data_IF_038094243793
#
_entry.id   IF_038094243793
#
_cell.length_a   1.000
_cell.length_b   1.000
_cell.length_c   1.000
_cell.angle_alpha   90.00
_cell.angle_beta   90.00
_cell.angle_gamma   90.00
#
_symmetry.space_group_name_H-M   'P 1'
#
loop_
_entity.id
_entity.type
_entity.pdbx_description
1 polymer ?
#
# COMPACT_ATOMS: atom_id res chain seq x y z
N UNK A 1 11.23 -44.60 -61.14
CA UNK A 1 11.89 -44.26 -60.26
C UNK A 1 12.11 -42.77 -59.88
N UNK A 2 11.11 -42.80 -58.60
CA UNK A 2 10.27 -41.51 -58.38
C UNK A 2 10.37 -41.88 -56.49
N UNK A 3 11.52 -41.63 -55.93
CA UNK A 3 10.44 -41.85 -54.57
C UNK A 3 11.65 -41.49 -53.60
N UNK A 4 12.91 -40.73 -53.41
CA UNK A 4 13.84 -39.97 -52.72
C UNK A 4 13.86 -38.28 -52.35
N UNK A 5 13.39 -38.19 -53.37
CA UNK A 5 13.32 -36.13 -53.12
C UNK A 5 11.78 -36.04 -52.70
N UNK A 6 11.00 -36.99 -52.01
CA UNK A 6 9.87 -36.32 -51.07
C UNK A 6 9.84 -36.77 -49.92
N UNK A 7 10.77 -36.98 -49.50
CA UNK A 7 11.16 -37.68 -48.02
C UNK A 7 11.60 -36.13 -46.94
N UNK A 8 12.43 -35.66 -47.83
CA UNK A 8 13.23 -34.28 -46.92
C UNK A 8 12.66 -33.35 -47.00
N UNK A 9 11.36 -33.00 -47.89
CA UNK A 9 10.75 -31.55 -47.88
C UNK A 9 9.68 -32.10 -46.89
N UNK A 10 9.37 -33.53 -46.53
CA UNK A 10 8.25 -33.66 -45.30
C UNK A 10 8.61 -33.49 -44.20
N UNK A 11 9.93 -33.72 -44.02
CA UNK A 11 10.41 -33.84 -42.56
C UNK A 11 10.98 -32.28 -41.99
N UNK A 12 11.32 -31.21 -43.03
CA UNK A 12 11.50 -29.90 -43.02
C UNK A 12 10.06 -29.50 -42.25
N UNK A 13 9.48 -30.14 -43.07
CA UNK A 13 7.46 -29.00 -42.85
C UNK A 13 7.12 -29.83 -41.38
N UNK A 14 7.51 -30.88 -41.14
CA UNK A 14 6.96 -31.54 -39.49
C UNK A 14 8.14 -30.43 -38.83
N UNK A 15 9.15 -30.60 -38.85
CA UNK A 15 9.76 -29.76 -38.24
C UNK A 15 9.54 -27.95 -37.75
N UNK A 16 9.23 -27.52 -39.05
CA UNK A 16 8.64 -26.38 -38.85
C UNK A 16 7.03 -26.16 -38.16
N UNK A 17 6.12 -27.43 -38.54
CA UNK A 17 5.50 -27.22 -37.88
C UNK A 17 5.51 -27.53 -36.25
N UNK A 18 5.99 -28.06 -35.61
CA UNK A 18 6.31 -28.71 -34.33
C UNK A 18 7.09 -27.30 -33.99
N UNK A 19 7.72 -26.21 -34.85
CA UNK A 19 8.62 -24.94 -34.06
C UNK A 19 7.74 -24.01 -34.01
N UNK A 20 6.65 -23.92 -34.84
CA UNK A 20 5.45 -22.84 -35.26
C UNK A 20 4.54 -23.17 -33.94
N UNK A 21 4.14 -24.65 -33.45
CA UNK A 21 3.33 -24.80 -32.27
C UNK A 21 4.16 -24.69 -31.25
N UNK A 22 5.13 -24.91 -31.15
CA UNK A 22 6.01 -24.15 -29.72
C UNK A 22 5.89 -22.62 -29.47
N UNK A 23 6.66 -22.13 -30.40
CA UNK A 23 5.98 -20.19 -30.49
C UNK A 23 5.03 -20.36 -29.93
N UNK A 24 3.95 -20.80 -30.69
CA UNK A 24 2.65 -20.12 -30.46
C UNK A 24 1.93 -20.45 -28.88
N UNK A 25 2.83 -21.48 -28.58
CA UNK A 25 2.45 -22.15 -27.81
C UNK A 25 3.01 -21.14 -25.99
N UNK A 26 3.98 -20.88 -26.40
CA UNK A 26 4.92 -19.94 -25.74
C UNK A 26 4.57 -18.55 -25.72
N UNK A 27 3.62 -18.04 -26.82
CA UNK A 27 3.11 -16.92 -27.04
C UNK A 27 1.82 -17.36 -25.39
N UNK A 28 1.18 -17.98 -26.30
CA UNK A 28 -0.29 -17.80 -25.18
C UNK A 28 0.20 -17.82 -23.36
N UNK A 29 1.27 -19.04 -23.51
CA UNK A 29 1.75 -18.81 -22.05
C UNK A 29 2.32 -17.48 -21.59
N UNK A 30 2.95 -17.16 -22.41
CA UNK A 30 3.55 -15.22 -22.26
C UNK A 30 2.10 -14.46 -21.77
N UNK A 31 1.06 -14.90 -22.70
CA UNK A 31 -0.05 -13.63 -22.55
C UNK A 31 -0.92 -13.73 -21.48
N UNK A 32 -0.68 -15.38 -20.40
CA UNK A 32 -1.40 -15.48 -19.74
C UNK A 32 -0.85 -15.01 -18.22
N UNK A 33 0.51 -14.70 -18.83
CA UNK A 33 1.66 -14.55 -17.05
C UNK A 33 1.28 -13.09 -17.24
N UNK A 34 1.05 -12.48 -18.38
CA UNK A 34 1.23 -10.67 -18.63
C UNK A 34 0.07 -10.40 -17.91
N UNK A 35 -1.21 -10.82 -17.47
CA UNK A 35 -2.64 -10.13 -17.70
C UNK A 35 -2.43 -10.73 -15.89
N UNK A 36 -1.77 -11.61 -15.37
CA UNK A 36 -1.61 -12.33 -13.81
C UNK A 36 -1.04 -11.21 -13.55
N UNK A 37 0.29 -10.82 -13.82
CA UNK A 37 1.18 -9.34 -13.64
C UNK A 37 0.10 -8.42 -13.07
N UNK A 38 -0.39 -7.93 -14.29
CA UNK A 38 -0.91 -6.64 -14.13
C UNK A 38 -2.48 -6.78 -13.08
N UNK A 39 -2.97 -7.99 -13.03
CA UNK A 39 -3.64 -7.77 -12.19
C UNK A 39 -3.63 -8.24 -10.56
N UNK A 40 -2.23 -8.64 -10.15
CA UNK A 40 -1.49 -8.44 -8.84
C UNK A 40 -0.64 -6.72 -8.90
N UNK A 41 -0.50 -6.07 -9.80
CA UNK A 41 0.24 -4.74 -9.52
C UNK A 41 -0.55 -3.79 -8.88
N UNK A 42 -1.89 -3.70 -8.72
CA UNK A 42 -2.83 -2.80 -8.29
C UNK A 42 -3.19 -3.32 -6.67
N UNK A 43 -3.20 -4.54 -6.34
CA UNK A 43 -3.00 -5.27 -5.01
C UNK A 43 -1.64 -4.87 -4.73
N UNK A 44 -0.49 -4.82 -5.10
CA UNK A 44 0.60 -4.86 -4.21
C UNK A 44 1.02 -2.99 -4.16
N UNK A 45 0.26 -2.29 -4.61
CA UNK A 45 0.14 -0.82 -4.51
C UNK A 45 -0.53 -0.62 -3.32
N UNK A 46 -1.53 -1.29 -3.13
CA UNK A 46 -2.56 -0.85 -1.93
C UNK A 46 -1.54 -1.05 -1.16
N UNK A 47 -1.30 -2.78 -1.04
CA UNK A 47 -0.55 -3.00 0.14
C UNK A 47 0.64 -2.99 0.76
N UNK A 48 1.65 -2.24 0.12
CA UNK A 48 2.50 -1.20 0.26
C UNK A 48 2.19 -0.15 1.29
N UNK A 49 1.14 0.56 0.43
CA UNK A 49 0.43 1.59 0.93
C UNK A 49 0.14 1.43 2.82
N UNK A 50 -0.70 0.23 2.69
CA UNK A 50 -1.22 0.00 4.06
C UNK A 50 -0.11 -0.17 4.82
N UNK A 51 1.11 -0.82 4.42
CA UNK A 51 1.93 -1.25 4.99
C UNK A 51 2.95 -0.45 5.22
N UNK A 52 2.92 0.72 4.74
CA UNK A 52 3.68 2.16 5.04
C UNK A 52 2.78 2.94 6.16
N UNK A 53 1.60 3.29 5.90
CA UNK A 53 0.41 3.95 6.94
C UNK A 53 1.00 3.05 8.53
N UNK A 54 0.74 1.57 8.34
CA UNK A 54 1.04 0.81 9.37
C UNK A 54 2.43 1.12 10.19
N UNK A 55 3.36 0.88 9.49
CA UNK A 55 4.55 1.64 9.92
C UNK A 55 4.64 2.53 10.36
N UNK A 56 4.59 3.69 9.37
CA UNK A 56 4.54 5.21 10.07
C UNK A 56 3.46 5.06 11.45
N UNK A 57 2.56 4.48 11.40
CA UNK A 57 1.28 4.34 12.58
C UNK A 57 2.43 3.87 13.95
N UNK A 58 3.03 2.66 14.24
CA UNK A 58 3.97 2.17 14.81
C UNK A 58 5.02 3.13 15.45
N UNK A 59 5.63 3.40 14.47
CA UNK A 59 6.72 4.48 14.22
C UNK A 59 6.44 5.51 15.53
N UNK A 60 4.81 6.17 15.14
CA UNK A 60 4.90 7.29 15.60
C UNK A 60 4.41 6.87 17.24
N UNK A 61 4.15 5.94 17.17
CA UNK A 61 3.91 5.39 19.35
C UNK A 61 5.59 5.36 19.77
N UNK A 62 6.40 5.17 19.32
CA UNK A 62 7.88 5.16 19.46
C UNK A 62 8.32 6.91 20.33
N UNK A 63 7.50 7.83 19.64
CA UNK A 63 7.89 9.33 19.71
C UNK A 63 6.64 9.81 21.10
N UNK A 64 8.12 10.79 21.72
CA UNK A 64 7.30 11.94 21.89
C UNK A 64 7.05 12.87 22.04
N UNK A 65 5.58 12.94 21.88
CA UNK A 65 4.67 14.03 20.90
C UNK A 65 4.51 15.64 22.33
N UNK A 66 4.44 16.65 22.41
CA UNK A 66 4.19 17.62 22.91
C UNK A 66 2.16 17.74 23.00
N UNK A 67 2.21 18.84 23.75
CA UNK A 67 0.68 18.77 23.68
C UNK A 67 0.31 18.90 22.16
N UNK A 68 -0.78 18.67 21.67
CA UNK A 68 -1.02 19.18 19.96
C UNK A 68 -1.93 20.37 20.50
N UNK A 69 -2.40 21.24 19.76
CA UNK A 69 -3.14 22.37 19.88
C UNK A 69 -4.44 22.24 19.72
N UNK A 70 -5.45 22.69 19.83
CA UNK A 70 -6.85 22.38 19.78
C UNK A 70 -7.50 21.89 18.48
N UNK A 71 -7.91 20.76 18.13
CA UNK A 71 -8.15 21.30 16.73
C UNK A 71 -7.57 20.62 15.70
N UNK A 72 -5.97 20.86 15.74
CA UNK A 72 -5.25 20.97 15.11
C UNK A 72 -3.80 19.72 15.10
N UNK A 73 -3.47 19.28 14.07
CA UNK A 73 -2.56 18.16 13.78
C UNK A 73 -0.93 18.54 14.09
N UNK A 74 -0.46 17.68 14.96
CA UNK A 74 0.66 18.05 15.29
C UNK A 74 1.82 16.72 14.29
N UNK A 75 2.61 16.89 13.27
CA UNK A 75 2.95 15.86 12.71
C UNK A 75 4.66 16.09 12.93
N UNK A 76 5.36 14.58 12.48
CA UNK A 76 6.49 14.20 12.08
C UNK A 76 7.21 13.12 11.28
N UNK A 77 7.91 13.63 10.66
CA UNK A 77 8.26 12.44 9.16
C UNK A 77 9.69 12.05 10.08
N UNK A 78 9.79 10.52 9.46
CA UNK A 78 10.85 9.78 9.23
C UNK A 78 11.12 8.86 8.04
N UNK A 79 12.20 8.17 8.09
CA UNK A 79 12.03 7.08 6.97
C UNK A 79 11.09 5.98 7.50
N UNK A 80 10.68 5.69 8.41
CA UNK A 80 9.28 4.62 8.40
C UNK A 80 8.18 5.42 8.12
N UNK A 81 7.71 6.76 7.51
CA UNK A 81 6.61 7.92 7.24
C UNK A 81 6.54 8.63 8.24
N UNK A 82 5.49 9.14 7.87
CA UNK A 82 4.36 10.33 8.44
C UNK A 82 3.83 10.24 9.59
N UNK A 83 3.96 10.22 10.26
CA UNK A 83 3.10 10.02 11.89
C UNK A 83 2.42 11.53 12.34
N UNK A 84 0.98 11.70 12.33
CA UNK A 84 0.66 13.08 13.10
C UNK A 84 0.12 12.22 14.00
N UNK A 85 -0.55 13.53 15.79
CA UNK A 85 -1.11 13.08 16.53
C UNK A 85 -2.13 14.43 16.85
N UNK A 86 -3.26 14.48 17.04
CA UNK A 86 -4.40 15.76 17.41
C UNK A 86 -5.36 15.00 18.54
N UNK A 87 -5.68 16.38 19.79
CA UNK A 87 -6.42 15.90 20.29
C UNK A 87 -8.17 15.26 19.42
N UNK A 88 -8.74 14.11 20.59
CA UNK A 88 -9.95 13.42 19.83
C UNK A 88 -10.99 14.66 20.02
N UNK A 89 -12.03 14.85 19.10
CA UNK A 89 -13.07 15.68 19.45
C UNK A 89 -13.91 14.78 19.44
N UNK A 90 -14.40 13.48 19.32
CA UNK A 90 -15.20 12.73 19.58
C UNK A 90 -14.97 11.65 20.67
N UNK A 91 -13.87 11.01 20.89
CA UNK A 91 -13.32 10.00 21.55
C UNK A 91 -13.02 9.90 22.52
N UNK A 92 -12.21 11.26 23.12
CA UNK A 92 -11.92 11.37 23.91
C UNK A 92 -10.37 10.94 23.85
N UNK A 93 -9.09 11.46 24.29
CA UNK A 93 -7.58 11.24 24.36
C UNK A 93 -7.33 11.91 23.45
N UNK A 94 -6.41 10.89 22.19
CA UNK A 94 -5.87 11.54 21.05
C UNK A 94 -5.89 10.19 20.16
N UNK A 95 -5.47 11.34 18.91
CA UNK A 95 -5.91 10.46 17.47
C UNK A 95 -4.53 10.43 16.84
N UNK A 96 -3.88 9.09 17.04
CA UNK A 96 -2.29 9.09 16.05
C UNK A 96 -3.15 8.84 14.90
N UNK A 97 -1.95 9.08 14.14
CA UNK A 97 -2.33 8.91 12.16
C UNK A 97 -1.15 8.22 12.01
N UNK A 98 -1.38 7.69 10.81
CA UNK A 98 -0.26 7.11 10.09
C UNK A 98 -0.12 7.14 8.61
N UNK A 99 0.40 7.95 8.02
CA UNK A 99 0.50 7.99 6.41
C UNK A 99 1.09 6.83 5.32
N UNK A 100 0.87 6.24 4.64
CA UNK A 100 1.06 5.79 3.61
C UNK A 100 0.77 6.33 2.24
N UNK A 101 1.45 5.85 1.08
CA UNK A 101 0.94 6.46 -0.46
C UNK A 101 0.89 5.01 -1.43
N UNK A 102 -0.71 5.27 -1.51
CA UNK A 102 -0.83 4.49 -2.92
C UNK A 102 -0.39 4.65 -4.51
N UNK A 103 -0.76 5.98 -4.45
CA UNK A 103 0.03 7.12 -5.76
C UNK A 103 0.56 8.02 -5.18
N UNK A 104 0.92 9.20 -5.87
CA UNK A 104 1.49 10.44 -5.92
C UNK A 104 0.14 11.53 -5.41
N UNK A 105 -0.84 10.89 -5.57
CA UNK A 105 -1.97 11.89 -5.47
C UNK A 105 -3.06 11.43 -3.76
N UNK A 106 -3.08 10.07 -3.73
CA UNK A 106 -4.05 9.41 -3.04
C UNK A 106 -3.48 9.03 -1.44
N UNK A 107 -3.24 9.86 -0.55
CA UNK A 107 -2.97 9.32 0.64
C UNK A 107 -3.67 7.86 1.08
N UNK A 108 -3.25 6.87 2.02
CA UNK A 108 -3.66 6.23 2.71
C UNK A 108 -3.49 6.44 3.95
N UNK A 109 -4.44 6.48 5.06
CA UNK A 109 -4.22 6.75 6.47
C UNK A 109 -4.91 5.61 7.45
N UNK A 110 -4.00 5.54 8.44
CA UNK A 110 -4.57 4.26 9.42
C UNK A 110 -4.48 5.39 10.60
N UNK A 111 -6.04 5.05 11.61
CA UNK A 111 -5.59 5.80 13.12
C UNK A 111 -5.47 4.55 14.01
N UNK A 112 -5.31 5.33 15.29
CA UNK A 112 -5.03 4.36 16.46
C UNK A 112 -5.29 6.14 17.88
N UNK A 113 -6.53 5.28 18.24
CA UNK A 113 -6.50 5.85 19.60
C UNK A 113 -5.04 5.71 20.85
N UNK A 114 -5.08 6.75 21.76
CA UNK A 114 -3.64 6.59 21.94
C UNK A 114 -4.13 7.86 23.35
N UNK A 115 -3.39 7.30 24.56
CA UNK A 115 -3.27 8.01 25.72
C UNK A 115 -1.62 8.92 25.29
N UNK A 116 -2.31 9.80 26.12
CA UNK A 116 -0.72 10.86 26.62
C UNK A 116 -0.60 10.93 27.88
N UNK A 117 0.48 10.53 28.55
CA UNK A 117 0.86 11.25 29.81
C UNK A 117 1.59 12.21 29.79
N UNK A 118 2.26 12.92 30.99
CA UNK A 118 2.71 14.63 30.93
C UNK A 118 4.23 14.31 30.49
N UNK A 119 4.50 13.39 30.20
CA UNK A 119 6.03 13.39 29.46
C UNK A 119 5.68 13.42 27.97
N UNK A 120 4.80 13.07 27.49
CA UNK A 120 4.08 13.34 26.02
C UNK A 120 4.38 11.46 25.40
N UNK A 121 4.69 10.79 26.46
CA UNK A 121 4.98 9.04 25.82
C UNK A 121 3.42 9.27 25.79
N UNK A 122 3.01 8.31 24.12
CA UNK A 122 1.26 7.64 23.73
C UNK A 122 1.56 6.16 24.34
N UNK A 123 0.11 5.74 24.48
CA UNK A 123 0.19 4.68 24.67
C UNK A 123 -0.75 3.89 24.13
N UNK A 124 -1.21 2.89 22.97
CA UNK A 124 -2.12 2.00 22.14
C UNK A 124 -3.22 1.99 23.43
N UNK A 125 -4.34 2.47 22.83
CA UNK A 125 -5.74 1.86 23.60
C UNK A 125 -5.66 0.05 22.65
N UNK A 126 -6.30 -0.52 23.21
CA UNK A 126 -6.90 -1.70 23.10
C UNK A 126 -7.82 -1.43 22.60
N UNK A 127 -8.02 -2.18 20.62
CA UNK A 127 -9.34 -1.66 19.92
C UNK A 127 -9.13 -0.47 19.93
N UNK A 128 -8.27 0.34 19.52
CA UNK A 128 -8.41 2.03 19.21
C UNK A 128 -8.18 1.93 17.64
N UNK A 129 -7.60 0.76 16.87
CA UNK A 129 -7.29 0.85 16.06
C UNK A 129 -8.50 1.16 14.77
N UNK A 130 -8.24 1.56 13.69
CA UNK A 130 -9.23 1.93 13.07
C UNK A 130 -8.50 2.71 11.76
N UNK A 131 -9.15 2.18 10.09
CA UNK A 131 -9.34 2.45 9.32
C UNK A 131 -9.70 3.38 8.06
N UNK A 132 -10.63 3.92 9.08
CA UNK A 132 -11.53 5.26 8.64
C UNK A 132 -11.15 6.42 9.81
N UNK A 133 -11.58 7.62 9.49
CA UNK A 133 -11.63 8.73 10.05
C UNK A 133 -12.57 8.84 11.31
N UNK A 134 -12.59 8.60 12.75
CA UNK A 134 -13.13 8.65 13.47
C UNK A 134 -13.85 9.95 14.35
N UNK A 135 -13.40 11.12 13.39
CA UNK A 135 -13.84 12.55 13.51
C UNK A 135 -15.38 12.43 13.15
N UNK A 136 -16.21 13.50 13.33
CA UNK A 136 -17.46 13.51 12.73
C UNK A 136 -17.91 14.82 11.41
N UNK A 137 -16.76 15.30 11.57
CA UNK A 137 -16.34 15.88 10.31
C UNK A 137 -15.01 15.87 9.65
N UNK A 138 -15.68 15.58 8.34
CA UNK A 138 -14.21 14.77 7.49
C UNK A 138 -12.98 15.90 7.57
N UNK A 139 -13.07 17.51 7.58
CA UNK A 139 -12.29 18.76 7.84
C UNK A 139 -11.43 18.16 8.95
N UNK A 140 -11.66 17.58 10.14
CA UNK A 140 -11.17 17.41 11.04
C UNK A 140 -10.08 16.17 11.00
N UNK A 141 -9.90 15.59 9.97
CA UNK A 141 -9.19 14.12 9.73
C UNK A 141 -8.53 14.81 8.42
N UNK A 142 -8.35 15.83 7.79
CA UNK A 142 -7.59 16.57 6.97
C UNK A 142 -6.28 16.89 7.88
N UNK A 143 -5.05 17.15 7.19
CA UNK A 143 -4.23 17.64 7.88
C UNK A 143 -4.19 19.18 7.69
N UNK A 144 -4.39 19.88 8.45
CA UNK A 144 -4.08 21.08 9.06
C UNK A 144 -2.88 21.07 10.23
N UNK A 145 -2.13 21.74 9.13
CA UNK A 145 -0.55 21.80 9.82
C UNK A 145 -0.14 22.95 10.39
N UNK A 146 0.37 23.17 12.02
CA UNK A 146 0.98 24.37 12.35
C UNK A 146 2.39 24.24 11.89
N UNK A 147 2.82 25.50 10.95
CA UNK A 147 4.04 25.98 10.83
C UNK A 147 5.20 25.72 11.87
#
# INVERSE_FOLDING_TARGET
MSAVKQRGNALLLTLLGMMALGLAGLQALHGQLDEAVRMTGDTRRTLLAWNQAASALAWGTTQRWPEPPPGRWQCRTSDAGRSCLKASTQLGGYLLRGQGQVDARTPLYLYQLVTRDGEGQVQQLAGGWLDFCPERERRDCDVQEVP
#
